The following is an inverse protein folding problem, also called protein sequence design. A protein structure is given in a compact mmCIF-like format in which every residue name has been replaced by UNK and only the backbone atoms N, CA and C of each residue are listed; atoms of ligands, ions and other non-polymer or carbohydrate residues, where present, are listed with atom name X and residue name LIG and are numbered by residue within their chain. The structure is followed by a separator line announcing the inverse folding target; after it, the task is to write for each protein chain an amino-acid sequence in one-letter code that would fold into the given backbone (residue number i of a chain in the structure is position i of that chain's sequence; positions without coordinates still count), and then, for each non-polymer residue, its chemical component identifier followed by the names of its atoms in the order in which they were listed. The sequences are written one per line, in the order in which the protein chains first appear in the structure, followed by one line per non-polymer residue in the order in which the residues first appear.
data_IF_245776122983
#
_entry.id   IF_245776122983
#
_cell.length_a   1.000
_cell.length_b   1.000
_cell.length_c   1.000
_cell.angle_alpha   90.00
_cell.angle_beta   90.00
_cell.angle_gamma   90.00
#
_symmetry.space_group_name_H-M   'P 1'
#
loop_
_entity.id
_entity.type
_entity.pdbx_description
1 polymer ?
#
# COMPACT_ATOMS: atom_id res chain seq x y z
N UNK A 1 78.34 17.68 -36.96
CA UNK A 1 76.78 18.01 -37.56
C UNK A 1 76.24 17.75 -36.30
N UNK A 2 74.90 18.44 -35.89
CA UNK A 2 74.76 20.31 -36.03
C UNK A 2 73.49 20.34 -35.30
N UNK A 3 73.32 21.48 -34.49
CA UNK A 3 72.63 22.13 -33.82
C UNK A 3 71.26 21.45 -32.82
N UNK A 4 70.39 21.96 -31.89
CA UNK A 4 70.74 22.84 -30.84
C UNK A 4 69.79 23.25 -29.95
N UNK A 5 70.50 23.67 -28.72
CA UNK A 5 69.41 23.68 -27.93
C UNK A 5 68.23 25.38 -27.96
N UNK A 6 67.16 25.35 -27.27
CA UNK A 6 67.20 26.12 -26.34
C UNK A 6 65.75 25.77 -25.30
N UNK A 7 65.85 26.70 -23.87
CA UNK A 7 64.68 26.59 -23.13
C UNK A 7 63.14 27.25 -23.52
N UNK A 8 62.37 27.25 -22.48
CA UNK A 8 61.86 28.05 -21.80
C UNK A 8 59.90 27.20 -21.59
N UNK A 9 60.03 27.50 -20.05
CA UNK A 9 58.70 28.00 -19.46
C UNK A 9 57.22 27.40 -19.70
N UNK A 10 56.96 26.90 -18.53
CA UNK A 10 55.41 26.57 -18.28
C UNK A 10 55.14 25.86 -17.20
N UNK A 11 54.48 26.08 -15.89
CA UNK A 11 52.78 25.67 -15.46
C UNK A 11 53.35 24.52 -14.41
N UNK A 12 52.99 24.55 -12.94
CA UNK A 12 53.15 23.53 -12.35
C UNK A 12 51.82 22.41 -13.01
N UNK A 13 51.95 21.10 -12.88
CA UNK A 13 50.53 20.47 -12.91
C UNK A 13 49.70 20.57 -12.01
N UNK A 14 48.37 20.86 -12.25
CA UNK A 14 47.34 20.93 -11.39
C UNK A 14 47.05 20.12 -10.08
N UNK A 15 46.74 20.85 -9.07
CA UNK A 15 47.03 19.71 -7.94
C UNK A 15 46.02 18.75 -7.35
N UNK A 16 45.81 17.55 -8.48
CA UNK A 16 45.02 16.93 -8.83
C UNK A 16 44.35 16.32 -7.63
N UNK A 17 44.29 16.59 -6.01
CA UNK A 17 43.92 16.26 -4.94
C UNK A 17 42.70 17.46 -4.92
N UNK A 18 42.58 18.40 -5.42
CA UNK A 18 41.12 19.25 -5.47
C UNK A 18 40.01 18.47 -6.48
N UNK A 19 40.44 18.60 -7.47
CA UNK A 19 39.80 17.49 -8.93
C UNK A 19 38.91 15.67 -8.24
N UNK A 20 39.79 15.43 -7.24
CA UNK A 20 39.50 14.09 -6.47
C UNK A 20 38.34 14.32 -5.37
N UNK A 21 37.76 15.65 -5.20
CA UNK A 21 37.01 15.34 -4.18
C UNK A 21 35.13 16.26 -4.91
N UNK A 22 35.08 16.69 -5.95
CA UNK A 22 34.13 17.43 -6.97
C UNK A 22 33.32 16.53 -7.86
N UNK A 23 33.80 15.05 -7.64
CA UNK A 23 32.78 13.92 -8.70
C UNK A 23 32.03 13.71 -7.56
N UNK A 24 32.02 13.33 -6.25
CA UNK A 24 30.59 12.62 -5.44
C UNK A 24 29.13 13.20 -5.27
N UNK A 25 28.76 13.60 -7.02
CA UNK A 25 27.43 13.59 -7.08
C UNK A 25 26.85 12.32 -7.56
N UNK A 26 25.82 12.06 -7.30
CA UNK A 26 25.24 11.00 -7.62
C UNK A 26 24.92 10.85 -9.03
N UNK A 27 25.04 9.90 -9.64
CA UNK A 27 24.81 9.73 -11.25
C UNK A 27 24.21 8.23 -10.92
N UNK A 28 22.56 8.27 -11.11
CA UNK A 28 21.98 7.02 -11.89
C UNK A 28 22.54 6.80 -12.73
N UNK A 29 22.44 5.15 -13.40
CA UNK A 29 22.89 4.26 -14.61
C UNK A 29 22.58 5.31 -15.66
N UNK A 30 24.08 5.61 -16.45
CA UNK A 30 23.83 5.91 -17.67
C UNK A 30 23.12 6.03 -18.61
N UNK A 31 21.48 7.11 -18.55
CA UNK A 31 20.93 6.99 -19.75
C UNK A 31 21.84 6.99 -20.69
N UNK A 32 20.84 6.24 -21.84
CA UNK A 32 21.72 6.45 -23.54
C UNK A 32 21.21 7.80 -23.91
N UNK A 33 21.82 8.54 -24.89
CA UNK A 33 21.06 9.82 -25.17
C UNK A 33 20.18 9.59 -26.40
N UNK A 34 18.87 9.96 -25.72
CA UNK A 34 17.51 10.37 -26.74
C UNK A 34 17.88 10.53 -28.03
N UNK A 35 17.72 9.91 -29.26
CA UNK A 35 17.89 9.83 -30.17
C UNK A 35 16.85 11.04 -30.82
N UNK A 36 17.72 12.03 -31.75
CA UNK A 36 16.70 13.40 -32.45
C UNK A 36 15.32 12.59 -32.52
N UNK A 37 14.44 13.43 -32.47
CA UNK A 37 13.28 13.53 -32.58
C UNK A 37 13.30 13.85 -34.54
N UNK A 38 12.67 13.04 -35.29
CA UNK A 38 12.38 12.85 -36.20
C UNK A 38 11.58 14.21 -37.02
N UNK A 39 12.04 15.07 -37.44
CA UNK A 39 10.92 16.32 -37.92
C UNK A 39 9.81 16.02 -38.51
N UNK A 40 8.48 15.93 -38.15
CA UNK A 40 7.05 15.74 -38.88
C UNK A 40 6.85 17.20 -39.62
N UNK A 41 6.19 17.11 -40.83
CA UNK A 41 6.30 17.85 -41.60
C UNK A 41 4.76 18.62 -41.46
N UNK A 42 4.77 19.95 -41.88
CA UNK A 42 3.82 20.89 -41.65
C UNK A 42 2.64 20.88 -42.01
N UNK A 43 1.42 21.14 -41.75
CA UNK A 43 0.28 20.75 -42.13
C UNK A 43 -0.50 21.83 -43.07
N UNK A 44 -1.09 21.26 -44.05
CA UNK A 44 -1.78 22.27 -44.25
C UNK A 44 -2.99 23.21 -44.17
N UNK A 45 -2.63 24.97 -45.01
CA UNK A 45 -3.68 25.45 -44.80
C UNK A 45 -5.14 25.56 -44.50
N UNK A 46 -5.93 26.39 -43.81
CA UNK A 46 -7.49 26.31 -44.06
C UNK A 46 -7.79 27.64 -43.36
N UNK A 47 -8.53 28.78 -44.44
CA UNK A 47 -8.26 30.02 -44.59
C UNK A 47 -9.55 30.14 -43.05
N UNK A 48 -9.00 32.05 -42.88
CA UNK A 48 -9.79 33.02 -41.96
C UNK A 48 -11.09 33.62 -42.30
N UNK A 49 -12.14 33.82 -41.93
CA UNK A 49 -13.12 34.18 -41.95
C UNK A 49 -13.80 34.86 -40.46
N UNK A 50 -13.61 36.50 -40.67
CA UNK A 50 -13.49 37.37 -39.05
C UNK A 50 -15.08 37.79 -39.39
N UNK A 51 -15.63 37.53 -37.81
CA UNK A 51 -17.20 38.80 -37.75
C UNK A 51 -16.69 39.43 -35.97
N UNK A 52 -16.29 40.62 -36.44
CA UNK A 52 -16.26 41.66 -35.42
C UNK A 52 -18.21 41.84 -35.06
N UNK A 53 -18.21 41.67 -33.72
CA UNK A 53 -19.34 42.54 -33.28
C UNK A 53 -19.06 43.46 -32.15
N UNK A 54 -19.74 44.60 -32.74
CA UNK A 54 -20.02 46.04 -31.64
C UNK A 54 -21.22 46.26 -30.50
N UNK A 55 -20.65 47.09 -30.37
CA UNK A 55 -21.24 47.84 -28.92
C UNK A 55 -22.40 48.63 -28.78
N UNK A 56 -23.49 48.19 -28.29
CA UNK A 56 -24.97 48.79 -28.09
C UNK A 56 -25.49 49.01 -26.68
N UNK A 57 -25.70 49.85 -26.15
CA UNK A 57 -26.21 50.66 -25.29
C UNK A 57 -27.66 50.79 -25.10
N UNK A 58 -28.38 50.41 -24.50
CA UNK A 58 -30.23 50.90 -23.85
C UNK A 58 -30.72 50.77 -22.44
N UNK A 59 -30.81 51.93 -22.27
CA UNK A 59 -31.51 52.43 -20.65
C UNK A 59 -33.34 52.25 -20.87
N UNK A 60 -33.77 52.31 -19.76
CA UNK A 60 -34.96 52.51 -19.43
C UNK A 60 -35.34 52.56 -17.86
N UNK A 61 -35.05 53.09 -16.83
CA UNK A 61 -35.65 54.18 -16.39
C UNK A 61 -37.57 53.37 -16.00
N UNK A 62 -37.95 53.57 -14.47
CA UNK A 62 -38.67 53.89 -13.20
C UNK A 62 -39.84 54.15 -13.69
N UNK A 63 -40.67 53.27 -12.17
CA UNK A 63 -41.33 54.27 -11.12
C UNK A 63 -42.06 52.97 -10.04
N UNK A 64 -41.97 54.14 -9.16
CA UNK A 64 -42.79 54.23 -7.56
C UNK A 64 -43.89 53.10 -7.01
N UNK A 65 -43.53 53.18 -5.32
CA UNK A 65 -44.55 52.52 -4.63
C UNK A 65 -45.94 52.86 -4.91
N UNK A 66 -46.49 52.61 -3.41
CA UNK A 66 -45.95 51.28 -2.42
C UNK A 66 -47.33 50.40 -2.00
N UNK A 67 -47.56 49.57 -0.94
CA UNK A 67 -48.28 49.36 -0.01
C UNK A 67 -47.48 48.08 1.17
N UNK A 68 -47.97 48.36 2.22
CA UNK A 68 -48.38 47.42 3.32
C UNK A 68 -47.87 46.30 3.88
N UNK A 69 -47.45 46.60 5.79
CA UNK A 69 -46.54 45.64 6.18
C UNK A 69 -47.64 44.51 6.56
N UNK A 70 -47.13 43.65 7.05
CA UNK A 70 -47.57 42.86 8.12
C UNK A 70 -46.35 41.90 8.63
N UNK A 71 -45.81 42.23 9.84
CA UNK A 71 -45.19 41.68 10.53
C UNK A 71 -45.16 39.63 11.26
N UNK A 72 -44.18 38.89 10.94
CA UNK A 72 -44.25 37.98 11.91
C UNK A 72 -42.69 37.48 12.01
N UNK A 73 -42.66 37.50 13.49
CA UNK A 73 -41.14 37.75 14.48
C UNK A 73 -40.27 36.40 14.35
N UNK A 74 -38.82 36.47 14.53
CA UNK A 74 -38.13 35.27 14.73
C UNK A 74 -36.90 36.13 14.42
N UNK A 75 -35.84 35.31 15.57
CA UNK A 75 -34.48 35.88 16.29
C UNK A 75 -33.70 36.74 15.67
N UNK A 76 -33.28 37.21 16.03
CA UNK A 76 -31.33 38.25 15.90
C UNK A 76 -31.21 37.33 16.46
N UNK A 77 -29.31 36.61 16.31
CA UNK A 77 -28.43 36.50 17.17
C UNK A 77 -27.57 37.92 16.45
N UNK A 78 -26.90 38.65 17.73
CA UNK A 78 -25.87 39.44 17.62
C UNK A 78 -24.90 38.91 17.57
N UNK A 79 -23.51 39.49 17.18
CA UNK A 79 -22.17 39.05 16.60
C UNK A 79 -21.58 40.13 18.09
N UNK A 80 -21.43 39.81 19.09
CA UNK A 80 -20.76 40.82 19.84
C UNK A 80 -19.54 40.97 19.57
N UNK A 81 -18.69 42.06 19.63
CA UNK A 81 -17.18 42.26 19.39
C UNK A 81 -16.55 42.60 21.06
N UNK A 82 -15.46 42.18 21.57
CA UNK A 82 -15.57 42.97 22.72
C UNK A 82 -14.00 43.88 22.49
N UNK A 83 -14.34 44.87 23.20
CA UNK A 83 -13.14 46.37 22.68
C UNK A 83 -12.27 45.81 24.01
N UNK A 84 -11.00 46.32 23.96
CA UNK A 84 -9.66 45.86 24.34
C UNK A 84 -9.52 47.44 25.88
N UNK A 85 -9.20 46.27 26.83
CA UNK A 85 -9.21 47.33 28.01
C UNK A 85 -7.72 46.87 28.80
N UNK A 86 -6.91 48.81 29.38
CA UNK A 86 -5.31 48.79 29.19
C UNK A 86 -5.08 47.17 29.97
N UNK A 87 -4.05 46.98 30.41
CA UNK A 87 -3.22 46.15 31.48
C UNK A 87 -2.62 46.53 32.62
N UNK A 88 -3.05 46.60 33.78
CA UNK A 88 -2.52 46.99 34.58
C UNK A 88 -1.21 45.98 35.60
N UNK A 89 -0.30 46.84 35.70
CA UNK A 89 1.39 46.37 35.76
C UNK A 89 1.10 45.20 37.45
N UNK A 90 1.82 44.21 36.87
CA UNK A 90 1.85 43.38 37.98
C UNK A 90 3.41 42.89 38.60
N UNK A 91 3.80 42.85 39.25
CA UNK A 91 5.02 43.06 40.28
C UNK A 91 6.00 41.55 40.50
N UNK A 92 7.49 41.95 40.54
CA UNK A 92 8.32 41.69 40.26
C UNK A 92 8.78 40.25 40.88
N UNK A 93 8.71 39.10 40.04
CA UNK A 93 9.20 37.84 40.86
C UNK A 93 10.85 37.48 41.02
N UNK A 94 11.73 37.23 41.56
CA UNK A 94 12.72 36.58 41.78
C UNK A 94 13.10 35.41 40.99
N UNK A 95 13.88 35.05 40.34
CA UNK A 95 14.15 33.51 39.71
C UNK A 95 14.60 32.52 41.39
N UNK A 96 14.41 31.63 40.29
CA UNK A 96 14.68 30.28 41.31
C UNK A 96 16.52 30.31 40.91
N UNK A 97 17.26 29.96 41.96
CA UNK A 97 18.46 29.40 41.71
C UNK A 97 18.44 28.25 41.24
N UNK A 98 19.42 27.98 40.01
CA UNK A 98 19.72 26.68 38.97
C UNK A 98 21.22 26.11 40.75
N UNK A 99 20.73 24.72 40.09
CA UNK A 99 21.74 23.89 40.98
C UNK A 99 23.11 23.67 39.50
N UNK A 100 23.83 23.87 39.53
CA UNK A 100 24.83 23.88 38.53
C UNK A 100 25.54 21.83 38.84
N UNK A 101 25.37 21.75 37.30
CA UNK A 101 25.87 20.23 37.16
C UNK A 101 27.51 19.98 37.86
N UNK A 102 27.75 18.91 38.39
CA UNK A 102 28.72 18.28 38.61
C UNK A 102 29.31 17.96 37.14
N UNK A 103 30.80 18.22 37.03
CA UNK A 103 31.33 17.76 35.69
C UNK A 103 31.71 15.95 36.34
N UNK A 104 31.00 15.10 36.12
CA UNK A 104 31.23 13.59 35.94
C UNK A 104 32.34 13.55 35.02
N UNK A 105 33.25 12.86 35.01
CA UNK A 105 34.72 13.07 34.28
C UNK A 105 33.98 10.91 33.67
N UNK A 106 34.18 11.15 32.40
CA UNK A 106 33.24 10.04 31.61
C UNK A 106 34.50 9.43 31.26
N UNK A 107 34.95 7.78 31.67
CA UNK A 107 35.74 6.74 31.42
C UNK A 107 36.12 6.75 30.27
N UNK A 108 37.11 6.19 29.02
CA UNK A 108 37.37 5.63 28.32
C UNK A 108 36.96 4.40 27.71
N UNK A 109 35.48 3.89 26.63
CA UNK A 109 35.54 2.63 26.31
C UNK A 109 35.56 1.41 27.31
N UNK A 110 34.72 0.69 27.50
CA UNK A 110 35.04 -0.85 27.65
C UNK A 110 35.09 -1.47 26.50
N UNK A 111 36.13 -2.17 26.12
CA UNK A 111 35.98 -3.65 25.49
C UNK A 111 34.97 -3.79 24.30
N UNK A 112 35.12 -4.15 22.75
CA UNK A 112 33.95 -4.82 22.13
C UNK A 112 33.60 -6.41 22.57
N UNK A 113 32.94 -6.64 22.82
CA UNK A 113 32.13 -7.97 22.40
C UNK A 113 32.59 -8.61 21.39
N UNK A 114 33.37 -9.90 21.50
CA UNK A 114 33.58 -11.03 20.71
C UNK A 114 32.58 -11.62 19.96
N UNK A 115 31.71 -11.04 20.01
CA UNK A 115 30.55 -12.58 19.29
C UNK A 115 29.79 -12.03 18.04
N UNK A 116 30.08 -12.68 16.86
CA UNK A 116 29.83 -12.34 15.59
C UNK A 116 28.26 -12.40 15.94
N UNK A 117 27.48 -11.81 14.67
CA UNK A 117 26.07 -11.67 14.78
C UNK A 117 25.89 -13.20 13.95
N UNK A 118 24.82 -13.39 13.70
CA UNK A 118 24.24 -14.83 13.03
C UNK A 118 24.41 -14.15 11.84
N UNK A 119 24.53 -14.78 10.56
CA UNK A 119 24.49 -14.66 9.48
C UNK A 119 23.11 -14.72 8.73
N UNK A 120 22.91 -13.25 8.25
CA UNK A 120 21.49 -12.94 7.36
C UNK A 120 21.44 -13.94 6.38
N UNK A 121 20.02 -14.58 5.83
CA UNK A 121 19.32 -15.25 4.88
C UNK A 121 19.93 -14.78 3.51
N UNK A 122 20.33 -15.46 2.57
CA UNK A 122 20.67 -15.05 1.38
C UNK A 122 19.60 -14.39 0.20
N UNK A 123 20.14 -12.90 0.05
CA UNK A 123 19.43 -12.58 -1.24
C UNK A 123 18.32 -13.50 -2.03
N UNK A 124 16.89 -13.16 -2.25
CA UNK A 124 16.39 -13.60 -3.39
C UNK A 124 16.92 -13.02 -4.57
N UNK A 125 17.90 -13.89 -5.67
CA UNK A 125 18.53 -13.19 -6.88
C UNK A 125 19.51 -13.29 -7.73
N UNK A 126 20.88 -14.11 -6.70
CA UNK A 126 21.80 -14.76 -7.32
C UNK A 126 21.40 -16.01 -7.99
N UNK A 127 22.01 -16.08 -9.48
CA UNK A 127 22.12 -17.52 -9.89
C UNK A 127 23.06 -18.36 -9.58
N UNK A 128 22.80 -19.51 -8.82
CA UNK A 128 23.99 -20.16 -8.51
C UNK A 128 24.39 -21.13 -9.04
N UNK A 129 26.02 -21.16 -9.72
CA UNK A 129 26.60 -22.11 -10.92
C UNK A 129 26.17 -23.68 -10.82
N UNK A 130 25.53 -24.26 -12.12
CA UNK A 130 24.87 -25.35 -12.11
C UNK A 130 26.08 -26.13 -12.41
N UNK A 131 26.03 -27.06 -11.01
CA UNK A 131 27.28 -28.42 -10.99
C UNK A 131 26.11 -29.50 -12.06
N UNK A 132 26.62 -29.97 -13.27
CA UNK A 132 25.51 -31.07 -13.73
C UNK A 132 26.58 -32.07 -13.41
N UNK A 133 25.80 -32.62 -12.31
CA UNK A 133 26.22 -34.23 -11.75
C UNK A 133 25.21 -35.52 -12.59
N UNK A 134 25.30 -36.30 -12.71
CA UNK A 134 24.91 -37.48 -14.08
C UNK A 134 24.56 -38.35 -12.93
N UNK A 135 23.04 -38.70 -13.68
CA UNK A 135 22.53 -40.40 -13.05
C UNK A 135 23.11 -41.42 -12.13
N UNK A 136 22.26 -42.22 -11.56
CA UNK A 136 21.14 -43.03 -12.02
C UNK A 136 20.39 -43.43 -11.29
N UNK A 137 19.15 -43.74 -11.83
CA UNK A 137 18.39 -44.92 -11.44
C UNK A 137 18.51 -45.89 -10.91
N UNK A 138 17.02 -46.29 -9.61
CA UNK A 138 16.67 -47.34 -9.05
C UNK A 138 15.88 -47.59 -8.02
N UNK A 139 14.32 -48.27 -8.35
CA UNK A 139 13.61 -49.02 -8.09
C UNK A 139 13.15 -48.97 -6.92
N UNK A 140 12.09 -49.20 -6.46
CA UNK A 140 11.39 -49.71 -5.26
C UNK A 140 9.64 -50.05 -4.88
N UNK A 141 9.16 -50.11 -5.62
CA UNK A 141 7.45 -50.47 -5.40
C UNK A 141 7.27 -51.23 -4.26
N UNK A 142 6.63 -50.42 -3.39
CA UNK A 142 5.70 -51.31 -2.14
C UNK A 142 5.22 -50.65 -1.16
N UNK A 143 4.02 -49.94 -1.58
CA UNK A 143 2.84 -49.10 -0.35
C UNK A 143 1.33 -49.60 -1.42
N UNK A 144 1.32 -50.57 -1.66
CA UNK A 144 0.13 -50.61 -2.97
C UNK A 144 -0.98 -52.01 -2.02
N UNK A 145 -0.66 -52.67 -1.13
CA UNK A 145 -0.97 -53.73 -0.47
C UNK A 145 -2.01 -53.51 1.06
N UNK A 146 -2.08 -52.33 1.49
CA UNK A 146 -2.58 -51.73 2.91
C UNK A 146 -3.97 -51.11 2.94
N UNK A 147 -5.05 -51.22 1.60
CA UNK A 147 -5.96 -50.59 0.89
C UNK A 147 -7.32 -51.19 0.34
N UNK A 148 -6.97 -52.74 0.46
CA UNK A 148 -8.15 -53.59 -0.17
C UNK A 148 -8.38 -54.39 0.99
N UNK A 149 -8.83 -54.11 1.92
CA UNK A 149 -9.54 -55.19 2.81
C UNK A 149 -9.96 -54.27 4.20
N UNK A 150 -11.49 -53.70 3.73
CA UNK A 150 -12.62 -53.75 4.53
C UNK A 150 -13.73 -52.99 3.95
N UNK A 151 -14.58 -53.95 2.94
CA UNK A 151 -15.25 -53.73 2.30
C UNK A 151 -16.05 -54.72 2.35
N UNK A 152 -17.68 -53.81 3.28
CA UNK A 152 -19.27 -54.69 2.93
C UNK A 152 -19.13 -55.79 4.23
N UNK A 153 -20.18 -55.44 5.01
CA UNK A 153 -20.69 -56.25 5.34
C UNK A 153 -22.08 -55.75 6.54
N UNK A 154 -23.37 -55.09 6.45
CA UNK A 154 -24.02 -55.38 7.32
C UNK A 154 -24.97 -53.97 7.39
N UNK A 155 -26.02 -53.19 7.42
CA UNK A 155 -26.88 -53.38 7.78
C UNK A 155 -28.48 -52.68 6.81
N UNK A 156 -29.09 -54.24 6.70
CA UNK A 156 -30.82 -53.71 5.86
C UNK A 156 -31.65 -54.43 7.26
N UNK A 157 -32.72 -54.13 7.18
CA UNK A 157 -33.93 -54.67 8.28
C UNK A 157 -33.94 -53.86 9.45
N UNK A 158 -34.51 -52.34 9.55
CA UNK A 158 -36.15 -52.98 10.38
C UNK A 158 -37.28 -51.69 9.59
N UNK A 159 -38.24 -51.91 9.10
CA UNK A 159 -39.53 -51.25 8.24
C UNK A 159 -40.04 -50.95 10.37
N UNK A 160 -40.53 -50.18 10.34
CA UNK A 160 -41.98 -49.72 11.36
C UNK A 160 -42.35 -48.22 11.91
N UNK A 161 -43.44 -47.84 12.11
CA UNK A 161 -44.06 -47.46 10.77
C UNK A 161 -44.30 -45.84 10.41
N UNK A 162 -45.41 -45.39 9.72
CA UNK A 162 -45.72 -44.09 9.09
C UNK A 162 -45.61 -43.37 10.22
N UNK A 163 -45.42 -41.70 10.24
CA UNK A 163 -46.42 -41.28 10.93
C UNK A 163 -46.52 -39.80 10.33
N UNK A 164 -47.82 -39.55 9.99
CA UNK A 164 -48.47 -38.11 10.06
C UNK A 164 -47.52 -37.22 9.36
N UNK A 165 -47.80 -36.82 8.30
CA UNK A 165 -48.02 -35.04 7.71
C UNK A 165 -49.17 -34.15 8.51
N UNK A 166 -48.71 -33.22 9.32
CA UNK A 166 -49.12 -31.74 9.71
C UNK A 166 -49.06 -31.35 10.98
N UNK A 167 -48.64 -30.42 11.37
CA UNK A 167 -48.91 -29.60 12.41
C UNK A 167 -48.53 -28.10 12.36
N UNK A 168 -47.88 -27.20 11.33
CA UNK A 168 -47.26 -25.46 11.99
C UNK A 168 -47.22 -26.13 13.84
N UNK A 169 -46.46 -25.67 14.13
CA UNK A 169 -46.48 -25.08 15.76
C UNK A 169 -45.02 -24.14 15.54
N UNK A 170 -45.16 -22.83 16.15
CA UNK A 170 -44.28 -21.95 16.67
C UNK A 170 -43.86 -21.67 17.98
N UNK A 171 -42.61 -21.45 18.14
CA UNK A 171 -41.73 -21.47 19.17
C UNK A 171 -41.24 -22.36 19.62
N UNK A 172 -39.72 -22.35 19.56
CA UNK A 172 -38.68 -23.07 20.37
C UNK A 172 -37.74 -21.58 20.66
N UNK A 173 -37.39 -21.05 21.03
CA UNK A 173 -36.52 -20.46 21.96
C UNK A 173 -35.71 -21.25 22.76
N UNK A 174 -34.28 -21.68 22.21
CA UNK A 174 -33.89 -22.56 22.72
C UNK A 174 -32.22 -23.39 21.98
N UNK A 175 -30.91 -22.57 22.23
CA UNK A 175 -30.21 -22.70 21.76
C UNK A 175 -29.72 -23.86 21.45
N UNK A 176 -29.59 -24.52 19.99
CA UNK A 176 -29.46 -26.00 19.55
C UNK A 176 -28.99 -25.45 18.41
N UNK A 177 -27.51 -26.76 17.98
CA UNK A 177 -26.66 -26.51 17.14
C UNK A 177 -27.34 -27.30 16.35
N UNK A 178 -28.32 -26.76 15.25
CA UNK A 178 -29.15 -27.30 14.80
C UNK A 178 -28.66 -27.97 13.07
N UNK A 179 -29.30 -29.47 12.94
CA UNK A 179 -28.62 -30.15 12.11
C UNK A 179 -29.11 -30.03 10.81
N UNK A 180 -29.57 -28.56 10.53
CA UNK A 180 -29.76 -27.96 9.22
C UNK A 180 -28.64 -28.06 8.36
N UNK A 181 -28.93 -27.89 7.08
CA UNK A 181 -28.49 -27.36 5.75
C UNK A 181 -28.47 -25.74 5.50
N UNK A 182 -27.93 -25.09 4.52
CA UNK A 182 -27.61 -24.38 3.97
C UNK A 182 -27.14 -24.68 2.04
N UNK A 183 -28.35 -23.56 1.90
CA UNK A 183 -28.78 -23.84 0.31
C UNK A 183 -28.26 -22.56 -0.21
N UNK A 184 -27.72 -22.76 -1.60
CA UNK A 184 -27.59 -21.80 -2.07
C UNK A 184 -28.78 -20.98 -2.74
N UNK A 185 -28.33 -19.37 -2.62
CA UNK A 185 -29.18 -18.39 -2.90
C UNK A 185 -29.11 -18.29 -4.23
N UNK A 186 -29.99 -17.32 -4.80
CA UNK A 186 -29.82 -16.68 -6.03
C UNK A 186 -29.39 -15.84 -6.42
N UNK A 187 -29.28 -14.60 -4.99
CA UNK A 187 -28.83 -13.31 -5.16
C UNK A 187 -27.14 -13.57 -4.12
N UNK A 188 -26.39 -12.97 -5.09
CA UNK A 188 -25.24 -13.47 -4.04
C UNK A 188 -24.99 -12.35 -2.92
N UNK A 189 -24.06 -13.14 -1.95
CA UNK A 189 -24.18 -12.27 -0.61
C UNK A 189 -23.70 -10.69 -0.41
N UNK A 190 -24.22 -10.69 0.27
CA UNK A 190 -23.06 -8.67 0.83
C UNK A 190 -22.04 -8.85 1.48
N UNK A 191 -20.86 -8.71 1.46
CA UNK A 191 -19.83 -8.72 2.07
C UNK A 191 -18.73 -6.90 2.22
N UNK A 192 -19.27 -7.09 3.18
CA UNK A 192 -18.72 -6.08 4.24
C UNK A 192 -17.30 -6.07 5.01
N UNK A 193 -16.67 -4.88 4.08
CA UNK A 193 -15.16 -4.87 4.40
C UNK A 193 -14.92 -4.85 6.14
N UNK A 194 -14.11 -5.30 6.80
CA UNK A 194 -13.46 -5.39 8.37
C UNK A 194 -12.54 -4.96 8.28
N UNK A 195 -11.28 -5.28 7.84
CA UNK A 195 -10.09 -4.95 8.09
C UNK A 195 -9.12 -5.16 6.20
N UNK A 196 -8.17 -4.05 6.50
CA UNK A 196 -7.51 -4.80 5.41
C UNK A 196 -5.76 -4.80 5.95
N UNK A 197 -5.25 -5.37 5.91
CA UNK A 197 -3.83 -5.58 6.12
C UNK A 197 -2.83 -5.89 4.96
N UNK A 198 -1.46 -5.82 5.35
CA UNK A 198 -0.91 -6.29 4.48
C UNK A 198 0.33 -7.64 4.97
N UNK A 199 -0.15 -8.74 4.01
CA UNK A 199 1.05 -10.01 4.85
C UNK A 199 1.86 -10.29 4.14
N UNK A 200 2.67 -11.16 4.14
CA UNK A 200 4.25 -11.43 3.27
C UNK A 200 3.28 -12.66 1.95
N UNK A 201 2.13 -12.78 1.87
CA UNK A 201 1.17 -13.57 1.33
C UNK A 201 0.51 -12.65 0.13
N UNK A 202 0.63 -11.36 0.71
CA UNK A 202 -0.43 -10.37 -0.33
C UNK A 202 -1.17 -9.55 0.79
N UNK A 203 -2.19 -8.75 -0.10
CA UNK A 203 -3.28 -7.77 1.00
C UNK A 203 -4.65 -8.68 1.43
N UNK A 204 -4.24 -8.98 2.66
CA UNK A 204 -4.74 -9.79 3.23
C UNK A 204 -6.79 -8.97 3.46
N UNK A 205 -7.64 -8.86 2.57
CA UNK A 205 -9.10 -8.27 3.13
C UNK A 205 -9.99 -9.37 3.65
N UNK A 206 -10.14 -8.69 5.08
CA UNK A 206 -11.22 -9.80 5.95
C UNK A 206 -12.83 -9.12 5.46
N UNK A 207 -13.55 -9.61 4.93
CA UNK A 207 -15.04 -9.49 4.81
C UNK A 207 -16.29 -10.23 5.91
N UNK A 208 -16.87 -9.46 6.35
CA UNK A 208 -18.17 -9.98 7.04
C UNK A 208 -19.22 -10.62 5.71
N UNK A 209 -19.51 -11.29 5.10
CA UNK A 209 -19.97 -12.37 4.24
C UNK A 209 -21.54 -12.47 5.44
N UNK A 210 -22.85 -11.78 4.52
CA UNK A 210 -24.38 -11.88 4.60
C UNK A 210 -25.15 -12.70 3.59
N UNK A 211 -25.66 -13.52 3.81
CA UNK A 211 -26.81 -14.13 2.36
C UNK A 211 -27.98 -13.42 2.48
N UNK A 212 -28.34 -12.47 1.87
CA UNK A 212 -29.70 -12.41 1.84
C UNK A 212 -30.85 -12.90 1.88
N UNK A 213 -30.71 -14.56 1.59
CA UNK A 213 -31.27 -15.61 1.78
C UNK A 213 -31.48 -15.86 3.41
N UNK A 214 -32.80 -16.13 3.68
CA UNK A 214 -32.85 -16.20 5.20
C UNK A 214 -32.73 -17.95 5.77
N UNK A 215 -31.98 -18.49 4.62
CA UNK A 215 -31.55 -20.25 5.00
C UNK A 215 -29.78 -20.27 4.64
N UNK A 216 -29.81 -19.10 4.36
CA UNK A 216 -28.06 -18.67 4.01
C UNK A 216 -27.86 -18.78 2.56
N UNK A 217 -26.30 -18.62 2.00
CA UNK A 217 -25.95 -19.14 0.94
C UNK A 217 -24.78 -19.95 0.49
N UNK A 218 -24.23 -20.59 -0.50
CA UNK A 218 -23.18 -21.37 -0.68
C UNK A 218 -22.87 -20.86 -1.92
N UNK A 219 -21.09 -21.05 -1.42
CA UNK A 219 -20.38 -19.92 -2.62
C UNK A 219 -19.99 -21.20 -3.22
N UNK A 220 -20.50 -21.97 -4.35
CA UNK A 220 -19.49 -23.57 -4.63
C UNK A 220 -19.18 -22.96 -6.30
N UNK A 221 -19.25 -21.82 -6.65
CA UNK A 221 -18.49 -21.68 -7.73
C UNK A 221 -17.36 -21.56 -8.55
N UNK A 222 -17.33 -22.13 -9.73
CA UNK A 222 -15.82 -22.47 -10.28
C UNK A 222 -14.70 -21.23 -10.34
N UNK A 223 -15.59 -20.34 -10.77
CA UNK A 223 -14.79 -19.03 -10.78
C UNK A 223 -15.69 -17.11 -9.88
N UNK A 224 -15.52 -17.24 -9.31
CA UNK A 224 -15.87 -16.05 -8.50
C UNK A 224 -15.39 -14.76 -8.54
N UNK A 225 -15.86 -13.61 -9.67
CA UNK A 225 -14.58 -12.59 -9.86
C UNK A 225 -15.14 -11.18 -8.34
N UNK A 226 -14.00 -11.54 -7.57
CA UNK A 226 -13.98 -10.15 -6.82
C UNK A 226 -13.00 -8.84 -7.23
N UNK A 227 -13.99 -7.97 -6.45
CA UNK A 227 -13.00 -6.60 -6.79
C UNK A 227 -13.72 -6.12 -5.45
N UNK A 228 -12.17 -5.52 -4.86
CA UNK A 228 -12.45 -4.65 -3.66
C UNK A 228 -12.12 -3.29 -4.20
N UNK A 229 -12.61 -2.00 -4.14
CA UNK A 229 -12.26 -0.50 -4.08
C UNK A 229 -12.40 0.20 -3.16
N UNK A 230 -12.24 1.42 -3.30
CA UNK A 230 -12.13 2.35 -2.42
C UNK A 230 -12.73 3.90 -2.94
N UNK A 231 -12.07 5.14 -2.65
CA UNK A 231 -12.77 5.79 -3.40
C UNK A 231 -11.64 6.52 -4.01
N UNK A 232 -10.53 5.88 -4.13
CA UNK A 232 -9.32 5.95 -5.07
C UNK A 232 -9.19 5.18 -6.26
N UNK A 233 -10.28 4.07 -6.39
CA UNK A 233 -10.11 3.19 -7.18
C UNK A 233 -10.28 1.63 -6.82
N UNK A 234 -9.63 0.84 -7.74
CA UNK A 234 -9.69 -0.37 -8.00
C UNK A 234 -8.41 -0.78 -6.86
N UNK A 235 -8.50 -1.34 -5.61
CA UNK A 235 -7.53 -1.68 -4.18
C UNK A 235 -7.58 -3.10 -4.92
N UNK A 236 -7.97 -3.57 -5.10
CA UNK A 236 -7.56 -5.54 -5.15
C UNK A 236 -8.45 -6.07 -5.89
N UNK A 237 -8.22 -7.07 -6.89
CA UNK A 237 -9.20 -7.91 -7.75
C UNK A 237 -8.64 -9.72 -7.97
N UNK A 238 -9.33 -10.24 -8.25
CA UNK A 238 -8.83 -11.86 -8.27
C UNK A 238 -10.27 -12.70 -8.58
N UNK A 239 -9.86 -13.58 -9.06
CA UNK A 239 -10.95 -15.05 -8.95
C UNK A 239 -10.77 -15.94 -8.81
N UNK A 240 -11.68 -16.03 -7.55
CA UNK A 240 -11.81 -16.97 -6.77
C UNK A 240 -12.41 -18.39 -7.39
N UNK A 241 -11.87 -19.80 -7.52
CA UNK A 241 -12.95 -21.02 -7.38
C UNK A 241 -13.50 -22.00 -6.19
N UNK A 242 -14.50 -21.93 -5.93
CA UNK A 242 -15.10 -22.55 -5.03
C UNK A 242 -15.37 -23.79 -5.27
N UNK A 243 -15.65 -24.52 -6.48
CA UNK A 243 -16.17 -25.65 -6.79
C UNK A 243 -15.61 -26.78 -5.66
N UNK A 244 -14.34 -26.79 -5.71
CA UNK A 244 -13.84 -27.92 -4.91
C UNK A 244 -13.84 -27.74 -3.55
N UNK A 245 -13.86 -26.27 -2.75
CA UNK A 245 -13.82 -26.14 -1.18
C UNK A 245 -15.82 -25.42 -0.99
N UNK A 246 -16.46 -25.56 -1.02
CA UNK A 246 -17.54 -24.56 -1.32
C UNK A 246 -17.52 -24.15 0.23
N UNK A 247 -18.01 -22.68 0.12
CA UNK A 247 -18.28 -22.35 1.63
C UNK A 247 -19.82 -21.90 1.68
N UNK A 248 -19.96 -22.09 3.02
CA UNK A 248 -21.63 -21.56 3.63
C UNK A 248 -21.72 -20.11 4.41
N UNK A 249 -22.25 -19.27 3.50
CA UNK A 249 -23.06 -17.96 4.22
C UNK A 249 -23.56 -18.26 5.21
N UNK A 250 -23.65 -17.65 6.22
CA UNK A 250 -25.39 -17.82 7.04
C UNK A 250 -26.37 -16.73 6.38
N UNK A 251 -27.78 -17.34 6.69
CA UNK A 251 -28.61 -16.28 6.33
C UNK A 251 -29.17 -14.81 6.94
N UNK A 252 -30.14 -14.46 6.63
CA UNK A 252 -30.31 -12.93 6.98
C UNK A 252 -30.30 -12.83 8.50
N UNK A 253 -30.37 -11.71 9.28
CA UNK A 253 -30.29 -11.50 10.82
C UNK A 253 -29.22 -12.14 11.37
N UNK A 254 -28.44 -12.62 11.03
CA UNK A 254 -27.15 -13.20 11.39
C UNK A 254 -26.20 -12.39 11.92
N UNK A 255 -25.08 -12.40 12.74
CA UNK A 255 -23.65 -11.47 12.59
C UNK A 255 -23.09 -12.03 11.20
N UNK A 256 -23.33 -12.42 10.52
CA UNK A 256 -22.95 -12.89 9.40
C UNK A 256 -21.10 -14.21 9.72
N UNK A 257 -20.50 -14.18 8.14
CA UNK A 257 -19.11 -15.01 8.41
C UNK A 257 -18.10 -14.28 7.88
N UNK A 258 -17.14 -14.32 8.78
CA UNK A 258 -15.87 -13.42 8.48
C UNK A 258 -14.99 -13.91 7.16
N UNK A 259 -14.63 -13.62 6.21
CA UNK A 259 -13.50 -14.40 5.24
C UNK A 259 -12.86 -13.34 5.03
N UNK A 260 -11.50 -13.98 5.07
CA UNK A 260 -10.07 -13.45 4.43
C UNK A 260 -9.81 -13.98 2.97
N UNK A 261 -9.92 -12.79 2.10
CA UNK A 261 -9.54 -13.09 1.05
C UNK A 261 -7.90 -12.49 1.22
N UNK A 262 -6.86 -13.39 0.31
CA UNK A 262 -5.44 -12.73 0.46
C UNK A 262 -5.58 -12.36 -1.17
N UNK A 263 -5.49 -11.13 -1.49
CA UNK A 263 -4.71 -10.88 -2.93
C UNK A 263 -3.11 -11.25 -2.91
N UNK A 264 -2.37 -11.92 -3.61
CA UNK A 264 -1.04 -11.50 -3.89
C UNK A 264 -0.74 -10.82 -4.91
N UNK A 265 0.94 -10.01 -5.00
CA UNK A 265 1.41 -9.34 -6.03
C UNK A 265 0.50 -9.19 -7.41
N UNK A 266 0.39 -8.58 -8.01
CA UNK A 266 -0.27 -8.47 -9.37
C UNK A 266 -1.91 -8.39 -9.15
N UNK A 267 -2.59 -9.04 -7.74
CA UNK A 267 -4.08 -8.80 -7.13
C UNK A 267 -4.65 -7.86 -6.42
N UNK A 268 -3.76 -6.91 -6.08
CA UNK A 268 -3.54 -5.60 -5.62
C UNK A 268 -3.21 -5.00 -5.97
N UNK A 269 -3.59 -3.53 -6.03
CA UNK A 269 -3.24 -2.67 -7.10
C UNK A 269 -3.51 -0.88 -5.72
N UNK A 270 -3.63 -1.59 -4.54
CA UNK A 270 -3.58 -0.34 -3.25
C UNK A 270 -2.94 -1.14 -1.91
N UNK A 271 -2.40 -0.06 -1.28
CA UNK A 271 -2.04 -0.07 0.19
C UNK A 271 -3.15 -0.06 1.08
N UNK A 272 -3.83 -0.68 2.41
CA UNK A 272 -3.98 -0.56 3.18
C UNK A 272 -3.91 0.64 3.71
N UNK A 273 -5.10 1.52 3.49
CA UNK A 273 -4.87 2.99 4.19
C UNK A 273 -5.40 3.29 5.26
N UNK A 274 -6.24 3.95 5.77
CA UNK A 274 -6.43 4.15 7.52
C UNK A 274 -7.39 3.43 7.98
N UNK A 275 -7.54 2.36 7.03
CA UNK A 275 -8.75 1.53 7.58
C UNK A 275 -9.69 1.16 5.92
N UNK A 276 -11.17 0.68 6.97
CA UNK A 276 -11.76 0.08 5.61
C UNK A 276 -13.06 1.49 5.23
N UNK A 277 -12.88 2.43 5.75
CA UNK A 277 -14.30 3.50 5.62
C UNK A 277 -14.08 3.55 4.11
N UNK A 278 -15.26 3.35 3.24
CA UNK A 278 -15.28 3.71 2.16
C UNK A 278 -15.11 3.00 1.08
N UNK A 279 -14.94 1.78 1.53
CA UNK A 279 -13.94 -0.07 0.51
C UNK A 279 -15.52 -0.02 0.77
N UNK A 280 -16.09 -0.75 -0.91
CA UNK A 280 -16.87 -1.45 -1.17
C UNK A 280 -15.87 -3.37 -1.81
N UNK A 281 -17.42 -3.99 -1.58
CA UNK A 281 -16.37 -5.57 -2.35
C UNK A 281 -17.58 -5.96 -3.05
N UNK A 282 -17.58 -6.10 -4.46
CA UNK A 282 -18.39 -6.84 -5.64
C UNK A 282 -17.75 -8.06 -5.75
N UNK A 283 -19.13 -9.06 -5.92
CA UNK A 283 -19.09 -10.43 -5.90
C UNK A 283 -19.28 -10.77 -7.07
N UNK A 284 -19.33 -11.50 -8.48
CA UNK A 284 -19.57 -11.54 -9.37
C UNK A 284 -19.65 -13.41 -9.69
N UNK A 285 -20.69 -14.24 -9.73
CA UNK A 285 -20.15 -15.76 -10.07
C UNK A 285 -20.28 -15.73 -11.32
N UNK A 286 -19.33 -15.78 -12.43
CA UNK A 286 -19.29 -15.93 -13.88
C UNK A 286 -19.02 -17.37 -14.32
N UNK A 287 -18.34 -18.49 -13.40
CA UNK A 287 -18.40 -19.42 -14.09
C UNK A 287 -19.65 -20.63 -12.87
N UNK A 288 -19.57 -21.58 -13.40
CA UNK A 288 -20.26 -23.04 -12.72
C UNK A 288 -20.62 -23.27 -11.23
N UNK A 289 -22.07 -23.22 -10.98
CA UNK A 289 -21.87 -23.64 -9.62
C UNK A 289 -22.06 -25.47 -9.86
N UNK A 290 -21.37 -25.86 -8.05
CA UNK A 290 -20.96 -27.71 -8.52
C UNK A 290 -21.92 -27.45 -7.11
N UNK A 291 -22.01 -26.75 -5.87
CA UNK A 291 -22.39 -27.75 -4.80
C UNK A 291 -23.84 -26.71 -4.69
N UNK A 292 -25.36 -27.81 -4.18
CA UNK A 292 -26.19 -26.71 -3.83
C UNK A 292 -26.30 -26.82 -2.27
N UNK A 293 -25.77 -27.04 -1.08
CA UNK A 293 -25.98 -27.60 0.27
C UNK A 293 -25.39 -28.18 0.66
N UNK A 294 -24.94 -27.54 2.30
CA UNK A 294 -23.18 -27.63 3.07
C UNK A 294 -24.26 -27.59 4.30
N UNK A 295 -23.70 -28.50 5.26
CA UNK A 295 -24.39 -28.14 6.98
C UNK A 295 -24.19 -26.73 7.08
N UNK A 296 -25.15 -26.52 8.18
CA UNK A 296 -25.24 -25.05 8.96
C UNK A 296 -24.28 -24.92 9.84
N UNK A 297 -24.11 -25.78 10.29
CA UNK A 297 -22.83 -25.76 11.28
C UNK A 297 -21.08 -25.30 10.71
N UNK A 298 -21.22 -25.36 9.15
CA UNK A 298 -20.09 -25.12 8.54
C UNK A 298 -19.71 -23.52 8.19
N UNK A 299 -21.16 -22.85 8.33
CA UNK A 299 -21.02 -21.42 8.23
C UNK A 299 -21.20 -20.36 9.23
N UNK A 300 -20.11 -20.70 10.42
CA UNK A 300 -19.84 -20.21 12.01
C UNK A 300 -18.42 -19.82 11.80
N UNK A 301 -17.56 -20.73 11.06
CA UNK A 301 -16.08 -20.68 11.59
C UNK A 301 -15.56 -19.38 10.23
N UNK A 302 -14.65 -19.06 10.66
CA UNK A 302 -13.79 -18.23 9.36
C UNK A 302 -13.38 -18.78 8.99
N UNK A 303 -13.40 -18.44 7.31
CA UNK A 303 -12.18 -19.00 6.45
C UNK A 303 -11.29 -17.60 5.76
N UNK A 304 -9.97 -19.06 5.03
CA UNK A 304 -9.13 -17.96 4.37
C UNK A 304 -9.18 -18.12 3.26
N UNK A 305 -9.03 -17.41 1.80
CA UNK A 305 -8.68 -18.21 0.03
C UNK A 305 -7.93 -17.33 0.12
N UNK A 306 -7.65 -17.31 -1.31
CA UNK A 306 -6.57 -17.12 -2.23
C UNK A 306 -7.25 -16.79 -3.74
N UNK A 307 -7.08 -15.87 -4.75
CA UNK A 307 -7.50 -16.17 -6.08
C UNK A 307 -6.70 -17.36 -6.89
N UNK A 308 -7.58 -18.04 -7.21
CA UNK A 308 -7.09 -19.28 -8.00
C UNK A 308 -6.30 -18.36 -9.78
N UNK A 309 -6.88 -17.26 -10.00
CA UNK A 309 -6.53 -16.45 -11.20
C UNK A 309 -6.50 -15.46 -10.92
N UNK A 310 -5.97 -14.40 -11.64
CA UNK A 310 -6.03 -13.04 -11.82
C UNK A 310 -7.29 -12.43 -12.27
N UNK A 311 -8.07 -11.44 -12.05
CA UNK A 311 -8.99 -10.89 -12.66
C UNK A 311 -8.73 -9.33 -12.72
N UNK A 312 -9.23 -8.56 -13.40
CA UNK A 312 -9.43 -7.34 -13.62
C UNK A 312 -10.51 -6.71 -13.94
N UNK A 313 -11.52 -5.92 -13.38
CA UNK A 313 -12.45 -5.19 -13.88
C UNK A 313 -12.52 -4.54 -15.50
N UNK A 314 -12.86 -5.08 -16.51
CA UNK A 314 -13.24 -4.34 -17.62
C UNK A 314 -13.23 -2.99 -17.38
N UNK A 315 -12.45 -2.11 -18.50
CA UNK A 315 -12.41 -0.78 -18.38
C UNK A 315 -11.32 -0.28 -17.14
N UNK A 316 -10.90 -1.35 -16.18
CA UNK A 316 -10.24 -0.52 -15.05
C UNK A 316 -8.56 -0.28 -15.83
N UNK A 317 -7.95 0.79 -15.57
CA UNK A 317 -6.36 1.18 -15.75
C UNK A 317 -5.39 0.64 -14.12
N UNK A 318 -5.27 -0.59 -14.35
CA UNK A 318 -4.45 -0.98 -13.13
C UNK A 318 -3.47 -0.05 -13.02
N UNK A 319 -2.35 0.68 -14.06
CA UNK A 319 -1.44 1.31 -13.28
C UNK A 319 -2.14 2.95 -13.11
N UNK A 320 -2.86 3.22 -13.29
CA UNK A 320 -3.60 4.50 -12.73
C UNK A 320 -3.82 4.10 -11.31
N UNK A 321 -4.49 3.31 -11.06
CA UNK A 321 -5.05 2.63 -9.72
C UNK A 321 -3.96 2.84 -9.22
N UNK A 322 -2.48 1.79 -8.91
CA UNK A 322 -1.11 2.04 -8.16
C UNK A 322 -0.74 3.56 -8.08
N UNK A 323 -0.39 4.07 -9.40
CA UNK A 323 -0.35 5.53 -9.05
C UNK A 323 -1.51 5.86 -7.83
N UNK A 324 -2.51 6.65 -8.47
CA UNK A 324 -3.70 6.76 -7.19
C UNK A 324 -3.10 6.54 -5.79
N UNK A 325 -3.15 5.11 -5.67
CA UNK A 325 -2.89 4.73 -4.06
C UNK A 325 -1.51 5.22 -3.96
N UNK A 326 -0.40 5.36 -4.32
CA UNK A 326 1.10 5.20 -3.89
C UNK A 326 0.50 7.11 -3.49
N UNK A 327 0.36 7.91 -5.01
CA UNK A 327 0.14 9.37 -4.35
C UNK A 327 -0.81 9.24 -2.88
N UNK A 328 -1.78 8.40 -2.67
CA UNK A 328 -2.70 8.76 -1.48
C UNK A 328 -1.99 8.29 -0.53
N UNK A 329 -1.19 7.32 -0.04
CA UNK A 329 -0.09 6.70 0.47
C UNK A 329 0.58 7.77 1.28
N UNK A 330 1.30 8.94 -0.19
CA UNK A 330 2.56 9.44 0.23
C UNK A 330 1.82 10.89 0.86
N UNK A 331 0.88 10.85 0.40
CA UNK A 331 -0.46 12.20 1.13
C UNK A 331 -0.79 12.05 2.58
N UNK A 332 -1.20 10.61 2.90
CA UNK A 332 -0.90 10.55 4.27
C UNK A 332 0.08 10.54 5.14
N UNK A 333 1.68 9.85 4.67
CA UNK A 333 2.20 9.52 5.42
C UNK A 333 3.33 10.80 5.47
N UNK A 334 2.88 12.27 4.46
CA UNK A 334 3.34 13.47 4.59
C UNK A 334 2.48 14.08 5.74
N UNK A 335 1.59 13.65 6.40
CA UNK A 335 0.78 14.76 7.11
C UNK A 335 1.46 14.14 8.63
N UNK A 336 1.72 12.67 8.91
CA UNK A 336 2.55 12.04 9.82
C UNK A 336 4.06 12.36 10.03
N UNK A 337 4.79 12.50 8.71
CA UNK A 337 6.63 12.66 8.82
C UNK A 337 6.28 14.23 9.34
N UNK A 338 5.92 15.52 9.13
CA UNK A 338 5.43 16.83 9.25
C UNK A 338 5.03 16.69 10.65
N UNK A 339 4.47 15.88 11.38
CA UNK A 339 3.86 16.14 12.85
C UNK A 339 5.03 15.46 13.70
N UNK A 340 5.43 14.76 13.25
CA UNK A 340 6.81 13.86 14.40
C UNK A 340 7.77 14.01 14.15
N UNK A 341 8.60 13.46 12.59
CA UNK A 341 9.76 13.46 12.07
C UNK A 341 10.26 14.46 11.10
N UNK A 342 9.65 15.49 11.02
CA UNK A 342 10.47 17.20 10.33
C UNK A 342 11.83 17.37 10.89
N UNK A 343 12.54 17.89 10.03
CA UNK A 343 13.76 18.10 10.31
C UNK A 343 14.78 17.22 11.36
N UNK A 344 14.78 16.32 10.79
CA UNK A 344 15.51 14.55 11.44
C UNK A 344 16.29 13.85 10.14
N UNK A 345 16.98 13.20 10.48
CA UNK A 345 17.84 11.78 9.94
C UNK A 345 16.88 10.76 10.21
N UNK A 346 16.84 9.90 8.88
CA UNK A 346 16.08 8.89 8.60
C UNK A 346 17.20 8.19 7.68
N UNK A 347 16.58 6.54 7.58
CA UNK A 347 17.17 5.69 6.39
C UNK A 347 16.45 5.80 5.73
N UNK A 348 16.91 6.10 4.35
CA UNK A 348 16.08 5.77 3.06
C UNK A 348 16.21 4.51 2.30
N UNK A 349 14.99 3.74 2.43
CA UNK A 349 15.27 2.14 1.77
C UNK A 349 15.12 1.62 0.69
N UNK A 350 14.18 2.90 -0.07
CA UNK A 350 14.39 3.13 -1.66
C UNK A 350 13.78 4.24 -2.23
N UNK A 351 14.55 4.31 -3.48
CA UNK A 351 14.32 5.35 -4.21
C UNK A 351 13.97 4.92 -5.60
N UNK A 352 12.63 4.89 -6.08
CA UNK A 352 12.49 4.00 -7.40
C UNK A 352 11.70 5.11 -8.09
N UNK A 353 11.67 5.16 -9.58
CA UNK A 353 10.91 5.54 -10.32
C UNK A 353 10.29 4.64 -11.79
N UNK A 354 9.03 5.11 -12.44
CA UNK A 354 9.01 4.04 -13.69
C UNK A 354 9.70 4.20 -14.67
N UNK A 355 9.82 3.12 -15.13
CA UNK A 355 10.76 3.07 -16.12
C UNK A 355 12.45 3.33 -15.77
N UNK A 356 12.58 3.14 -14.07
CA UNK A 356 13.95 2.94 -14.06
C UNK A 356 14.84 1.66 -14.24
N UNK A 357 15.93 1.49 -15.04
CA UNK A 357 16.48 0.37 -14.94
C UNK A 357 17.46 0.00 -14.07
N UNK A 358 17.19 -0.84 -12.99
CA UNK A 358 17.90 -1.15 -11.93
C UNK A 358 17.54 -2.62 -11.28
N UNK A 359 18.34 -3.26 -10.49
CA UNK A 359 17.83 -4.50 -10.04
C UNK A 359 17.54 -5.78 -10.88
N UNK A 360 18.25 -5.39 -12.33
CA UNK A 360 17.53 -6.51 -13.70
C UNK A 360 16.61 -6.44 -14.14
N UNK A 361 15.69 -5.01 -13.65
CA UNK A 361 14.60 -5.06 -14.49
C UNK A 361 14.20 -3.55 -14.99
N UNK A 362 13.37 -3.57 -15.80
CA UNK A 362 12.71 -1.90 -15.76
C UNK A 362 11.50 -1.54 -14.38
N UNK A 363 11.69 -0.68 -13.78
CA UNK A 363 10.40 -0.59 -13.04
C UNK A 363 9.35 0.01 -13.04
N UNK A 364 8.13 -0.85 -12.79
CA UNK A 364 6.88 -0.50 -12.96
C UNK A 364 6.53 0.47 -11.96
N UNK A 365 5.22 0.70 -12.06
CA UNK A 365 4.25 1.41 -10.51
C UNK A 365 3.73 0.12 -9.67
N UNK A 366 3.33 -0.75 -10.23
CA UNK A 366 3.75 -2.38 -9.50
C UNK A 366 4.70 -2.19 -9.13
N UNK A 367 5.79 -2.66 -9.37
CA UNK A 367 6.88 -2.75 -8.85
C UNK A 367 7.62 -1.80 -7.47
N UNK A 368 6.91 -1.00 -8.04
CA UNK A 368 7.12 0.31 -6.45
C UNK A 368 6.60 -0.10 -5.43
N UNK A 369 5.05 -0.22 -5.43
CA UNK A 369 4.18 -0.60 -4.82
C UNK A 369 4.87 -2.04 -3.82
N UNK A 370 4.89 -2.99 -4.99
CA UNK A 370 5.29 -4.18 -4.03
C UNK A 370 6.67 -3.51 -3.59
N UNK A 371 6.95 -3.39 -4.00
CA UNK A 371 8.97 -2.87 -2.97
C UNK A 371 8.20 -2.07 -1.37
N UNK A 372 7.80 -1.04 -1.65
CA UNK A 372 7.24 -0.44 -0.55
C UNK A 372 6.44 -1.18 0.25
N UNK A 373 5.69 -2.13 0.03
CA UNK A 373 4.71 -2.95 0.72
C UNK A 373 5.45 -4.02 1.28
N UNK A 374 6.81 -4.57 0.75
CA UNK A 374 7.54 -5.28 1.23
C UNK A 374 8.48 -4.58 2.36
N UNK A 375 8.67 -3.19 2.48
CA UNK A 375 9.58 -2.71 3.10
C UNK A 375 8.65 -2.74 4.53
N UNK A 376 7.58 -1.91 4.13
CA UNK A 376 6.49 -1.76 5.07
C UNK A 376 6.22 -2.69 6.04
N UNK A 377 6.49 -4.29 5.50
CA UNK A 377 6.37 -5.63 6.43
C UNK A 377 7.43 -5.69 7.27
N UNK A 378 8.68 -5.49 6.42
CA UNK A 378 9.96 -5.72 7.45
C UNK A 378 10.51 -4.55 7.96
N UNK A 379 9.75 -3.00 7.97
CA UNK A 379 9.64 -2.20 8.97
C UNK A 379 8.64 -1.43 9.41
N UNK A 380 8.64 -1.91 10.89
CA UNK A 380 7.09 -1.38 11.18
C UNK A 380 7.08 0.33 11.09
N UNK A 381 6.22 0.76 10.34
CA UNK A 381 6.22 2.47 10.41
C UNK A 381 6.96 2.66 9.03
N UNK A 382 7.37 2.26 8.45
CA UNK A 382 7.65 2.82 6.90
C UNK A 382 7.14 4.07 6.77
N UNK A 383 7.43 4.61 5.79
CA UNK A 383 6.70 5.13 5.37
C UNK A 383 7.02 5.98 3.61
N UNK A 384 6.06 6.37 3.01
CA UNK A 384 6.26 6.83 1.57
C UNK A 384 6.17 8.37 1.38
N UNK A 385 7.32 8.85 0.75
CA UNK A 385 7.36 10.19 -0.03
C UNK A 385 7.50 10.23 -1.49
N UNK A 386 6.31 11.51 -1.95
CA UNK A 386 6.53 11.44 -3.34
C UNK A 386 7.57 12.58 -3.34
N UNK A 387 8.92 12.69 -4.48
CA UNK A 387 9.93 13.57 -4.05
C UNK A 387 9.70 14.76 -4.40
N UNK A 388 8.64 15.52 -5.19
CA UNK A 388 8.21 16.65 -5.64
C UNK A 388 8.18 17.49 -4.25
N UNK A 389 7.27 16.75 -3.68
CA UNK A 389 6.93 17.44 -2.15
C UNK A 389 7.61 18.02 -1.31
N UNK A 390 8.98 17.54 -1.52
CA UNK A 390 9.83 17.73 -0.41
C UNK A 390 11.44 18.17 -1.16
N UNK A 391 11.77 19.61 -0.37
CA UNK A 391 12.78 20.51 -0.82
C UNK A 391 14.27 19.84 -0.33
N UNK A 392 13.98 18.65 0.13
CA UNK A 392 15.53 17.78 0.29
C UNK A 392 15.74 16.93 -0.35
N UNK A 393 15.16 16.57 -2.37
CA UNK A 393 15.69 16.18 -2.96
C UNK A 393 15.98 16.84 -4.07
N UNK A 394 16.90 16.80 -5.33
CA UNK A 394 17.31 17.39 -6.08
C UNK A 394 16.57 16.93 -7.18
N UNK A 395 16.20 15.68 -7.54
CA UNK A 395 15.40 15.48 -8.50
C UNK A 395 14.29 14.96 -8.48
N UNK A 396 13.33 15.04 -9.31
CA UNK A 396 11.50 15.14 -9.30
C UNK A 396 11.35 13.79 -9.93
N UNK A 397 10.09 13.30 -9.61
CA UNK A 397 9.55 12.08 -9.89
C UNK A 397 9.91 10.66 -9.35
N UNK A 398 10.10 10.34 -8.37
CA UNK A 398 10.93 9.36 -7.52
C UNK A 398 9.81 9.23 -6.52
N UNK A 399 9.48 8.05 -5.82
CA UNK A 399 8.98 7.09 -5.28
C UNK A 399 9.68 7.15 -3.95
N UNK A 400 10.07 7.36 -2.82
CA UNK A 400 10.84 7.28 -1.80
C UNK A 400 10.64 6.68 -0.50
N UNK A 401 11.09 5.77 -0.02
CA UNK A 401 10.46 4.79 0.95
C UNK A 401 11.51 5.04 2.00
N UNK A 402 11.24 5.75 3.58
CA UNK A 402 11.71 5.47 4.94
C UNK A 402 11.41 4.68 5.93
N UNK A 403 12.37 4.74 6.40
CA UNK A 403 11.77 4.37 8.41
C UNK A 403 11.13 5.29 8.82
N UNK A 404 10.08 5.22 10.01
CA UNK A 404 10.03 5.70 10.65
C UNK A 404 10.76 6.07 11.78
N UNK A 405 12.17 5.66 11.99
CA UNK A 405 13.02 5.58 12.71
C UNK A 405 13.89 6.47 12.38
N UNK A 406 13.80 7.82 13.43
CA UNK A 406 14.81 8.90 13.20
C UNK A 406 16.05 8.71 14.16
N UNK A 407 16.97 9.00 13.10
CA UNK A 407 18.70 9.22 13.97
C UNK A 407 19.38 10.54 14.21
N UNK A 408 20.18 10.61 15.18
CA UNK A 408 20.74 11.91 15.29
C UNK A 408 21.98 12.47 14.37
N UNK A 409 21.94 11.66 12.74
CA UNK A 409 22.36 12.24 12.79
C UNK A 409 22.37 11.26 10.93
N UNK A 410 23.05 11.88 9.80
CA UNK A 410 23.19 10.95 8.68
C UNK A 410 24.11 9.62 8.75
N UNK A 411 25.17 10.02 9.33
CA UNK A 411 26.37 8.75 10.22
C UNK A 411 25.35 7.31 10.95
N UNK A 412 24.49 8.04 11.97
CA UNK A 412 23.86 7.23 12.48
C UNK A 412 22.84 6.77 11.21
N UNK A 413 22.09 6.97 10.61
CA UNK A 413 21.14 6.04 9.66
C UNK A 413 22.42 5.39 8.85
N UNK A 414 23.06 5.54 8.68
CA UNK A 414 24.18 4.66 7.61
C UNK A 414 24.52 3.88 8.62
N UNK A 415 24.70 4.13 9.48
CA UNK A 415 25.46 2.57 10.16
C UNK A 415 24.12 1.58 10.83
N UNK A 416 23.18 2.19 10.87
CA UNK A 416 22.11 1.06 10.78
C UNK A 416 21.27 0.34 9.91
N UNK A 417 21.87 0.94 8.52
CA UNK A 417 21.61 0.81 7.34
C UNK A 417 22.23 -0.27 6.95
N UNK A 418 23.99 -0.66 7.64
CA UNK A 418 24.89 -1.57 7.78
C UNK A 418 24.31 -2.48 8.25
N UNK A 419 23.52 -2.37 9.36
CA UNK A 419 23.34 -3.31 10.37
C UNK A 419 22.31 -3.92 9.77
N UNK A 420 21.33 -3.80 9.12
CA UNK A 420 20.52 -4.45 8.43
C UNK A 420 20.69 -5.18 7.32
N UNK A 421 22.55 -5.11 6.87
CA UNK A 421 22.98 -5.81 5.86
C UNK A 421 22.70 -5.24 4.38
N UNK A 422 22.12 -3.68 4.28
CA UNK A 422 22.05 -3.10 3.21
C UNK A 422 23.71 -2.32 2.64
N UNK A 423 23.40 -2.60 1.41
CA UNK A 423 24.41 -1.86 0.79
C UNK A 423 24.41 -0.49 0.54
N UNK A 424 25.22 0.29 0.14
CA UNK A 424 25.35 1.45 -0.51
C UNK A 424 24.39 2.04 -1.40
N UNK A 425 23.76 1.17 -2.33
CA UNK A 425 22.77 1.04 -3.69
C UNK A 425 21.25 1.47 -2.93
N UNK A 426 21.37 0.38 -1.76
CA UNK A 426 19.83 0.13 -0.89
C UNK A 426 19.73 0.30 0.36
N UNK A 427 20.01 1.29 0.29
CA UNK A 427 20.13 1.95 2.05
C UNK A 427 21.15 3.79 2.24
N UNK A 428 20.76 4.74 2.39
CA UNK A 428 21.36 5.77 2.67
C UNK A 428 20.89 6.35 4.29
N UNK A 429 21.54 7.69 4.64
CA UNK A 429 20.83 8.54 5.60
C UNK A 429 20.21 9.67 4.77
N UNK A 430 19.17 10.41 4.63
CA UNK A 430 18.50 11.07 4.60
C UNK A 430 18.05 12.10 5.65
N UNK A 431 17.98 13.46 5.26
CA UNK A 431 17.84 14.35 5.98
C UNK A 431 16.26 14.89 5.44
N UNK A 432 14.99 14.91 6.65
CA UNK A 432 13.94 14.99 5.87
C UNK A 432 13.11 16.32 5.87
N UNK A 433 13.26 16.83 5.47
CA UNK A 433 12.79 18.44 5.84
C UNK A 433 12.02 18.95 4.82
N UNK A 434 10.51 20.02 5.41
CA UNK A 434 9.76 20.91 4.62
C UNK A 434 10.33 22.23 4.33
N UNK A 435 12.02 22.25 5.13
CA UNK A 435 12.42 23.64 4.68
C UNK A 435 13.63 23.72 4.10
N UNK A 436 14.74 22.81 4.28
CA UNK A 436 16.01 22.67 3.50
C UNK A 436 16.29 22.12 2.55
N UNK A 437 17.08 23.02 1.53
CA UNK A 437 17.52 22.45 0.66
C UNK A 437 18.10 20.95 0.27
N UNK A 438 18.51 20.42 -1.26
CA UNK A 438 19.29 18.81 -0.96
C UNK A 438 20.54 19.40 -0.47
N UNK A 439 21.19 20.00 -0.18
CA UNK A 439 22.41 20.49 -0.18
C UNK A 439 22.74 19.91 1.60
N UNK A 440 23.54 19.31 1.26
CA UNK A 440 24.12 18.83 2.99
C UNK A 440 23.37 17.33 3.66
N UNK A 441 22.41 16.92 2.84
CA UNK A 441 21.08 16.29 3.46
C UNK A 441 21.30 14.78 2.96
N UNK A 442 22.58 14.41 2.54
CA UNK A 442 22.43 12.81 2.33
C UNK A 442 23.40 12.51 2.62
N UNK A 443 23.55 11.53 3.12
CA UNK A 443 24.93 10.89 3.51
C UNK A 443 24.84 9.18 3.06
N UNK A 444 25.75 8.57 2.43
CA UNK A 444 25.73 7.25 1.83
C UNK A 444 26.79 6.21 2.99
N UNK A 445 26.49 4.88 2.77
CA UNK A 445 27.27 3.85 3.26
C UNK A 445 28.88 4.10 2.59
N UNK A 446 29.78 3.76 3.68
CA UNK A 446 31.15 4.28 2.48
C UNK A 446 31.61 2.84 2.39
#
# INVERSE_FOLDING_TARGET
MSFGGSRDGGIPPPDDRKLLLDWMEWRPAESAPAQPERAEPPAPDVPTESFVAETATTRFANDAEPTQRIFVSGPTQRIFVPKPTPSTSAPKVTPPTQPTPMVGAWAPYGEPSTYPPPAPPPWPGAPGPRRADRFPILVGAAVVVILLAIGAATWALTIGPLKDWGSSDSNVAGGGSGSGTVTACATPPTMTPRSVSLTPSGLAVTVTATSPCADGDVLSNSATQVAVSSSSGLVASGSFDFSSTPIAIPGAGTAGRDITMTFPSGSYFGLPGPGVVGMSVSVDPVGTATTQELPAASASAPVSVSPSQTYVPAGTDTDQAVVQSLRAQAAADRTEILASSNNTWVAQLSSKQPGLVADGKAWTNQDILDEFASNYQRFSGTRLLWSDDWPVFSSSGWWVTITSQTFPSGQAAVSWCAQQGFDRDHCIGKLISSTSGPAGTTVYLP
#
